data_IF_992548094054
#
_entry.id   IF_992548094054
#
_cell.length_a   1.000
_cell.length_b   1.000
_cell.length_c   1.000
_cell.angle_alpha   90.00
_cell.angle_beta   90.00
_cell.angle_gamma   90.00
#
_symmetry.space_group_name_H-M   'P 1'
#
loop_
_entity.id
_entity.type
_entity.pdbx_description
1 polymer ?
#
# COMPACT_ATOMS: atom_id res chain seq x y z
N UNK A 1 -14.89 -28.57 -40.21
CA UNK A 1 -14.38 -27.83 -39.17
C UNK A 1 -15.51 -27.39 -38.30
N UNK A 2 -15.89 -28.19 -37.00
CA UNK A 2 -16.86 -27.12 -36.46
C UNK A 2 -16.12 -25.96 -35.42
N UNK A 3 -15.67 -25.11 -36.11
CA UNK A 3 -15.43 -23.74 -35.17
C UNK A 3 -16.15 -23.75 -34.03
N UNK A 4 -15.58 -24.26 -32.65
CA UNK A 4 -16.56 -23.53 -31.54
C UNK A 4 -15.91 -22.54 -31.20
N UNK A 5 -17.32 -20.91 -31.19
CA UNK A 5 -16.99 -20.13 -31.29
C UNK A 5 -17.25 -19.81 -30.16
N UNK A 6 -16.82 -19.21 -29.34
CA UNK A 6 -17.23 -18.59 -27.99
C UNK A 6 -18.94 -18.26 -27.65
N UNK A 7 -19.14 -18.87 -27.19
CA UNK A 7 -20.56 -17.88 -26.75
C UNK A 7 -20.59 -16.64 -26.71
N UNK A 8 -21.15 -15.76 -26.56
CA UNK A 8 -20.90 -13.89 -26.06
C UNK A 8 -21.80 -13.71 -24.92
N UNK A 9 -22.00 -14.49 -23.64
CA UNK A 9 -22.74 -14.21 -22.43
C UNK A 9 -21.66 -13.97 -21.77
N UNK A 10 -21.85 -13.10 -20.18
CA UNK A 10 -21.84 -12.61 -19.12
C UNK A 10 -20.55 -13.40 -18.64
N UNK A 11 -21.39 -14.49 -18.34
CA UNK A 11 -20.74 -15.75 -17.80
C UNK A 11 -19.69 -16.56 -18.37
N UNK A 12 -19.56 -16.27 -19.85
CA UNK A 12 -18.62 -16.70 -20.54
C UNK A 12 -17.26 -16.11 -20.68
N UNK A 13 -17.54 -14.62 -21.10
CA UNK A 13 -16.65 -13.41 -20.73
C UNK A 13 -16.04 -13.51 -19.65
N UNK A 14 -16.48 -13.87 -18.19
CA UNK A 14 -15.86 -13.06 -17.02
C UNK A 14 -15.25 -14.41 -16.52
N UNK A 15 -15.57 -16.09 -17.43
CA UNK A 15 -15.37 -17.32 -16.28
C UNK A 15 -15.68 -17.66 -15.20
N UNK A 16 -16.20 -19.05 -15.36
CA UNK A 16 -16.50 -19.21 -13.72
C UNK A 16 -15.95 -18.92 -12.70
N UNK A 17 -14.58 -19.39 -13.19
CA UNK A 17 -13.48 -19.40 -11.91
C UNK A 17 -13.22 -18.06 -11.77
N UNK A 18 -13.58 -16.91 -12.45
CA UNK A 18 -13.26 -15.38 -11.94
C UNK A 18 -14.66 -15.61 -10.77
N UNK A 19 -16.05 -15.49 -11.13
CA UNK A 19 -17.04 -15.41 -10.60
C UNK A 19 -17.62 -16.05 -9.13
N UNK A 20 -16.50 -17.12 -9.29
CA UNK A 20 -16.34 -17.89 -7.78
C UNK A 20 -15.52 -17.62 -6.79
N UNK A 21 -14.82 -16.50 -6.71
CA UNK A 21 -14.38 -15.55 -5.89
C UNK A 21 -15.09 -14.20 -5.84
N UNK A 22 -16.48 -14.67 -6.32
CA UNK A 22 -17.37 -13.48 -6.07
C UNK A 22 -18.86 -13.77 -5.11
N UNK A 23 -18.85 -15.33 -5.11
CA UNK A 23 -20.06 -15.91 -4.62
C UNK A 23 -20.78 -16.53 -5.82
N UNK A 24 -20.32 -16.82 -7.14
CA UNK A 24 -20.82 -17.02 -8.30
C UNK A 24 -21.95 -15.83 -8.54
N UNK A 25 -21.74 -14.83 -7.86
CA UNK A 25 -22.44 -13.17 -8.73
C UNK A 25 -21.82 -12.44 -9.61
N UNK A 26 -22.51 -11.71 -10.24
CA UNK A 26 -22.01 -10.87 -11.65
C UNK A 26 -22.44 -9.48 -10.93
N UNK A 27 -23.55 -9.38 -9.95
CA UNK A 27 -23.34 -8.15 -9.06
C UNK A 27 -22.52 -7.51 -7.92
N UNK A 28 -21.91 -8.69 -7.31
CA UNK A 28 -20.93 -8.69 -6.83
C UNK A 28 -19.38 -8.54 -7.20
N UNK A 29 -19.00 -9.21 -8.39
CA UNK A 29 -18.31 -8.13 -9.33
C UNK A 29 -18.32 -7.33 -9.93
N UNK A 30 -19.46 -6.72 -10.30
CA UNK A 30 -19.75 -5.02 -10.88
C UNK A 30 -19.69 -4.31 -9.48
N UNK A 31 -20.54 -4.41 -8.77
CA UNK A 31 -20.12 -4.18 -7.01
C UNK A 31 -18.38 -3.88 -6.49
N UNK A 32 -17.45 -4.71 -6.97
CA UNK A 32 -16.30 -4.34 -6.44
C UNK A 32 -15.43 -3.35 -7.59
N UNK A 33 -15.95 -4.02 -8.92
CA UNK A 33 -15.65 -3.02 -10.18
C UNK A 33 -15.67 -1.35 -9.97
N UNK A 34 -17.35 -1.21 -9.10
CA UNK A 34 -18.02 0.26 -8.91
C UNK A 34 -17.23 0.94 -7.52
N UNK A 35 -16.66 -0.32 -6.97
CA UNK A 35 -15.62 0.28 -6.03
C UNK A 35 -14.16 1.08 -6.15
N UNK A 36 -13.61 0.17 -7.05
CA UNK A 36 -12.35 -0.14 -7.84
C UNK A 36 -12.39 1.50 -8.46
N UNK A 37 -13.37 2.09 -9.26
CA UNK A 37 -13.35 2.83 -10.10
C UNK A 37 -13.67 4.12 -8.78
N UNK A 38 -14.31 4.28 -8.04
CA UNK A 38 -14.88 4.93 -6.65
C UNK A 38 -13.37 5.46 -5.88
N UNK A 39 -12.24 4.56 -5.52
CA UNK A 39 -11.27 4.62 -5.25
C UNK A 39 -10.32 5.09 -5.96
N UNK A 40 -9.72 4.60 -7.36
CA UNK A 40 -8.85 4.97 -7.80
C UNK A 40 -7.99 6.09 -7.80
N UNK A 41 -9.51 7.68 -7.90
CA UNK A 41 -8.41 8.75 -7.89
C UNK A 41 -7.94 8.85 -6.64
N UNK A 42 -7.98 8.76 -5.13
CA UNK A 42 -7.81 8.60 -4.17
C UNK A 42 -6.25 8.17 -4.13
N UNK A 43 -6.16 6.62 -4.68
CA UNK A 43 -5.32 5.57 -4.76
C UNK A 43 -4.27 6.24 -5.43
N UNK A 44 -4.43 6.85 -7.07
CA UNK A 44 -2.80 7.48 -7.08
C UNK A 44 -2.95 8.77 -6.87
N UNK A 45 -3.94 9.36 -6.22
CA UNK A 45 -2.98 10.58 -5.35
C UNK A 45 -2.14 10.39 -4.57
N UNK A 46 -2.50 9.64 -3.86
CA UNK A 46 -1.62 8.87 -2.83
C UNK A 46 -0.51 8.30 -3.21
N UNK A 47 -0.52 7.32 -4.43
CA UNK A 47 0.39 6.61 -4.96
C UNK A 47 1.79 7.63 -5.42
N UNK A 48 1.05 8.72 -6.52
CA UNK A 48 2.08 9.90 -6.84
C UNK A 48 2.39 10.85 -5.93
N UNK A 49 1.78 10.83 -4.78
CA UNK A 49 2.40 11.97 -3.52
C UNK A 49 3.41 11.46 -2.83
N UNK A 50 3.65 9.93 -2.41
CA UNK A 50 4.54 9.10 -1.90
C UNK A 50 5.94 8.82 -3.04
N UNK A 51 5.51 8.81 -4.13
CA UNK A 51 6.65 8.86 -4.75
C UNK A 51 7.09 9.89 -5.00
N UNK A 52 6.80 11.13 -5.50
CA UNK A 52 7.38 11.97 -5.19
C UNK A 52 8.25 12.33 -4.10
N UNK A 53 7.47 12.57 -2.62
CA UNK A 53 8.03 12.79 -1.55
C UNK A 53 9.22 11.91 -1.05
N UNK A 54 9.36 9.98 -1.68
CA UNK A 54 10.13 9.57 -1.67
C UNK A 54 11.79 10.36 -2.57
N UNK A 55 11.32 10.46 -3.63
CA UNK A 55 12.20 11.28 -4.46
C UNK A 55 12.70 12.33 -3.91
N UNK A 56 12.08 13.36 -3.85
CA UNK A 56 12.76 14.72 -2.84
C UNK A 56 13.71 13.96 -2.06
N UNK A 57 13.33 13.62 -1.12
CA UNK A 57 14.35 12.91 -0.07
C UNK A 57 15.77 12.09 -0.20
N UNK A 58 15.37 11.75 -1.06
CA UNK A 58 16.49 10.31 -2.07
C UNK A 58 17.33 11.44 -2.32
N UNK A 59 16.82 12.38 -3.35
CA UNK A 59 17.73 13.43 -3.92
C UNK A 59 18.75 13.97 -2.46
N UNK A 60 18.27 14.30 -1.58
CA UNK A 60 18.82 15.09 -0.45
C UNK A 60 20.16 14.25 0.18
N UNK A 61 19.67 12.92 0.25
CA UNK A 61 20.36 12.33 1.06
C UNK A 61 21.23 11.54 0.10
N UNK A 62 21.25 11.58 -1.24
CA UNK A 62 21.39 10.70 -2.29
C UNK A 62 22.67 12.18 -3.25
N UNK A 63 21.71 12.40 -4.16
CA UNK A 63 22.80 13.06 -4.74
C UNK A 63 20.81 12.97 -6.30
N UNK A 64 20.44 14.31 -7.13
CA UNK A 64 19.59 14.51 -7.78
C UNK A 64 19.20 13.36 -8.44
N UNK A 65 20.53 12.56 -9.19
CA UNK A 65 20.56 11.76 -10.37
C UNK A 65 20.35 10.14 -9.43
N UNK A 66 20.16 9.88 -8.82
CA UNK A 66 20.31 8.73 -7.81
C UNK A 66 19.45 7.16 -8.56
N UNK A 67 18.58 7.86 -9.59
CA UNK A 67 18.12 6.80 -10.24
C UNK A 67 18.78 6.64 -11.71
N UNK A 68 19.50 7.13 -12.23
CA UNK A 68 20.07 7.49 -13.13
C UNK A 68 21.44 7.08 -13.29
N UNK A 69 22.18 7.36 -12.02
CA UNK A 69 23.78 6.88 -11.51
C UNK A 69 23.12 6.19 -10.18
N UNK A 70 22.86 4.95 -10.05
CA UNK A 70 22.22 4.49 -8.88
C UNK A 70 23.48 3.38 -8.55
N UNK A 71 23.57 4.47 -6.87
CA UNK A 71 24.49 3.94 -5.60
C UNK A 71 24.02 2.71 -5.38
N UNK A 72 23.47 1.78 -5.24
CA UNK A 72 22.70 0.55 -4.63
C UNK A 72 22.50 -0.45 -5.63
N UNK A 73 22.81 -1.59 -5.56
CA UNK A 73 22.23 -2.73 -6.22
C UNK A 73 20.72 -2.87 -6.45
N UNK A 74 19.60 -2.95 -5.54
CA UNK A 74 18.54 -2.64 -5.51
C UNK A 74 18.11 -1.37 -6.65
N UNK A 75 18.32 0.11 -6.74
CA UNK A 75 18.15 0.49 -7.49
C UNK A 75 18.61 0.61 -8.90
N UNK A 76 20.02 -0.07 -9.45
CA UNK A 76 20.03 -0.33 -9.94
C UNK A 76 19.58 -1.87 -11.34
N UNK A 77 19.32 -2.69 -10.33
CA UNK A 77 18.42 -3.77 -11.12
C UNK A 77 17.06 -3.23 -11.18
N UNK A 78 16.64 -2.32 -10.41
CA UNK A 78 15.41 -1.98 -10.95
C UNK A 78 15.49 -0.51 -12.29
N UNK A 79 16.54 -0.12 -12.16
CA UNK A 79 16.36 0.62 -13.45
C UNK A 79 17.15 -0.49 -14.70
N UNK A 80 17.98 -1.60 -14.66
CA UNK A 80 18.25 -2.59 -15.57
C UNK A 80 16.81 -2.76 -16.47
N UNK A 81 15.67 -3.39 -14.85
CA UNK A 81 14.56 -3.66 -15.66
C UNK A 81 13.68 -3.35 -16.20
N UNK A 82 13.86 -1.33 -16.00
CA UNK A 82 13.24 -0.60 -16.66
C UNK A 82 13.71 -0.52 -18.12
N UNK A 83 15.08 -0.43 -18.12
CA UNK A 83 15.68 -0.02 -20.02
C UNK A 83 15.30 -1.48 -20.34
N UNK A 84 15.05 -2.75 -19.67
CA UNK A 84 15.20 -4.04 -21.03
C UNK A 84 13.70 -3.78 -21.80
N UNK A 85 12.87 -2.89 -20.96
CA UNK A 85 11.90 -2.63 -21.04
C UNK A 85 11.30 -1.72 -22.38
N UNK A 86 12.34 -0.69 -23.12
CA UNK A 86 12.13 0.64 -23.16
C UNK A 86 12.95 0.26 -24.26
N UNK A 87 12.95 0.66 -25.57
CA UNK A 87 13.96 0.21 -26.90
C UNK A 87 14.74 1.71 -26.94
N UNK A 88 14.47 2.64 -26.38
CA UNK A 88 14.75 3.69 -26.18
C UNK A 88 16.52 4.40 -26.01
N UNK A 89 16.55 5.74 -26.36
CA UNK A 89 18.06 6.47 -25.36
C UNK A 89 17.91 6.40 -23.73
N UNK A 90 18.77 6.50 -23.77
CA UNK A 90 18.54 6.71 -21.86
C UNK A 90 17.59 7.42 -21.51
N UNK A 91 16.62 7.05 -20.78
CA UNK A 91 15.20 7.69 -20.39
C UNK A 91 15.59 9.38 -18.87
N UNK A 92 14.71 9.71 -18.59
CA UNK A 92 15.14 10.61 -17.91
C UNK A 92 14.45 10.47 -16.57
N UNK A 93 15.08 11.07 -15.47
CA UNK A 93 14.89 10.67 -14.31
C UNK A 93 13.44 10.50 -13.80
N UNK A 94 12.50 11.63 -14.54
CA UNK A 94 10.81 10.83 -13.93
C UNK A 94 10.75 10.18 -14.89
N UNK A 95 11.23 9.82 -15.45
CA UNK A 95 10.40 8.70 -16.39
C UNK A 95 10.71 7.34 -15.99
N UNK A 96 12.10 6.96 -15.46
CA UNK A 96 12.38 5.88 -14.58
C UNK A 96 11.44 6.07 -13.44
N UNK A 97 11.17 7.31 -12.66
CA UNK A 97 10.71 6.84 -11.04
C UNK A 97 9.37 7.55 -11.56
N UNK A 98 8.55 7.20 -12.66
CA UNK A 98 6.92 6.54 -13.28
C UNK A 98 6.92 5.36 -13.36
N UNK A 99 8.14 4.77 -13.76
CA UNK A 99 8.08 3.07 -13.78
C UNK A 99 8.75 2.82 -12.94
N UNK A 100 8.93 2.62 -11.97
CA UNK A 100 9.25 1.82 -10.74
C UNK A 100 7.87 1.50 -10.17
N UNK A 101 7.49 0.53 -9.84
CA UNK A 101 6.27 -0.16 -9.40
C UNK A 101 5.74 0.44 -8.12
N UNK A 102 4.72 0.48 -7.55
CA UNK A 102 4.88 1.25 -6.26
C UNK A 102 4.98 0.16 -5.15
N UNK A 103 4.99 -0.75 -5.20
CA UNK A 103 5.84 -1.28 -4.27
C UNK A 103 7.61 -1.51 -4.34
N UNK A 104 8.04 -1.40 -5.81
CA UNK A 104 9.27 -0.69 -5.10
C UNK A 104 9.44 0.82 -4.43
N UNK A 105 8.48 1.42 -4.46
CA UNK A 105 8.49 3.04 -3.67
C UNK A 105 8.06 2.92 -2.46
N UNK A 106 7.56 1.81 -1.97
CA UNK A 106 7.18 1.60 -0.45
C UNK A 106 8.34 0.49 -0.17
N UNK A 107 9.35 -0.05 -0.59
CA UNK A 107 10.24 -0.49 -0.22
C UNK A 107 11.54 0.27 -0.11
N UNK A 108 11.94 1.76 -1.02
CA UNK A 108 13.03 2.32 -0.70
C UNK A 108 12.04 3.36 0.59
N UNK A 109 10.95 3.00 0.81
CA UNK A 109 10.56 4.39 1.80
C UNK A 109 10.48 3.66 3.15
N UNK A 110 10.65 2.32 3.20
CA UNK A 110 10.75 1.60 4.59
C UNK A 110 12.35 1.24 4.74
N UNK A 111 13.25 1.76 3.63
CA UNK A 111 14.30 0.93 3.57
C UNK A 111 15.18 1.63 4.92
N UNK A 112 16.09 0.87 5.74
CA UNK A 112 16.77 0.82 6.60
C UNK A 112 18.06 1.95 6.34
N UNK A 113 18.28 2.07 5.45
CA UNK A 113 19.75 3.03 4.56
C UNK A 113 18.84 4.33 4.34
N UNK A 114 17.74 4.32 4.15
CA UNK A 114 17.15 5.78 3.76
C UNK A 114 16.53 6.98 4.87
N UNK A 115 15.44 5.48 6.03
CA UNK A 115 15.00 5.95 6.91
C UNK A 115 14.33 7.31 6.51
N UNK A 116 13.20 6.38 5.48
CA UNK A 116 12.02 7.76 4.87
C UNK A 116 10.66 8.02 5.86
N UNK A 117 10.85 6.57 6.91
CA UNK A 117 9.27 6.20 6.84
C UNK A 117 8.66 7.00 7.73
N UNK A 118 10.05 8.31 8.68
CA UNK A 118 9.32 9.28 9.38
C UNK A 118 8.62 10.68 8.70
N UNK A 119 9.10 10.48 7.30
CA UNK A 119 9.45 11.62 6.53
C UNK A 119 7.58 11.64 5.75
N UNK A 120 7.48 10.21 5.44
CA UNK A 120 6.08 9.94 4.53
C UNK A 120 5.00 10.40 4.84
N UNK A 121 4.31 10.26 6.10
CA UNK A 121 3.38 10.94 7.06
C UNK A 121 3.60 11.70 7.67
N UNK A 122 2.92 12.71 8.15
CA UNK A 122 2.90 13.95 8.57
C UNK A 122 1.56 13.93 9.39
N UNK A 123 1.49 14.28 11.23
CA UNK A 123 0.13 14.28 11.83
C UNK A 123 -0.38 12.73 12.04
N UNK A 124 0.40 11.91 12.18
CA UNK A 124 -0.16 10.07 12.51
C UNK A 124 -0.87 9.91 13.26
N UNK A 125 -0.73 10.92 14.80
CA UNK A 125 -1.21 11.19 15.49
C UNK A 125 -2.73 11.41 15.59
N UNK A 126 -3.36 11.90 14.61
CA UNK A 126 -4.88 11.70 13.97
C UNK A 126 -5.22 10.45 13.40
N UNK A 127 -4.29 9.72 12.90
CA UNK A 127 -5.16 8.30 12.45
C UNK A 127 -4.99 7.31 13.57
N UNK A 128 -6.25 6.88 13.60
CA UNK A 128 -6.60 5.37 14.28
C UNK A 128 -7.27 3.93 13.39
N UNK A 129 -6.39 2.99 13.85
CA UNK A 129 -7.13 1.97 12.90
C UNK A 129 -8.00 1.53 13.58
N UNK A 130 -8.96 1.25 14.92
CA UNK A 130 -10.04 1.24 15.34
C UNK A 130 -10.94 1.62 14.38
N UNK A 131 -11.22 2.39 13.36
CA UNK A 131 -12.35 2.72 12.48
C UNK A 131 -12.45 2.07 11.24
N UNK A 132 -11.21 1.67 10.85
CA UNK A 132 -11.27 0.76 9.91
C UNK A 132 -11.87 -0.50 9.84
N UNK A 133 -11.57 -1.46 11.12
CA UNK A 133 -12.01 -2.91 11.07
C UNK A 133 -12.12 -2.63 12.77
N UNK A 134 -13.12 -3.20 13.08
CA UNK A 134 -13.57 -3.72 14.97
C UNK A 134 -12.27 -4.69 15.39
N UNK A 135 -12.10 -5.37 14.66
CA UNK A 135 -10.69 -5.82 15.37
C UNK A 135 -9.14 -5.74 15.50
N UNK A 136 -9.26 -4.22 14.93
CA UNK A 136 -8.02 -3.02 14.85
C UNK A 136 -7.67 -2.89 16.20
N UNK A 137 -6.38 -2.49 16.36
CA UNK A 137 -6.12 -1.59 18.13
C UNK A 137 -4.78 -0.84 16.86
N UNK A 138 -4.77 0.37 18.09
CA UNK A 138 -3.53 0.77 18.01
C UNK A 138 -2.28 0.70 18.71
N UNK A 139 -2.19 -0.60 18.74
CA UNK A 139 -1.01 -0.94 19.57
C UNK A 139 -0.73 -2.62 19.74
N UNK A 140 0.22 -2.55 19.98
CA UNK A 140 0.92 -4.11 19.54
C UNK A 140 1.42 -4.95 21.15
N UNK A 141 1.83 -5.94 21.25
CA UNK A 141 2.13 -7.16 22.57
C UNK A 141 3.75 -7.29 21.97
N UNK A 142 4.59 -6.69 23.20
CA UNK A 142 6.28 -7.14 23.02
C UNK A 142 6.20 -7.41 24.57
N UNK A 143 6.74 -8.43 25.03
CA UNK A 143 6.92 -8.54 26.11
C UNK A 143 6.29 -8.91 26.82
N UNK A 144 4.73 -9.61 26.42
CA UNK A 144 3.47 -9.43 27.63
C UNK A 144 3.22 -8.29 27.62
N UNK A 145 3.47 -6.93 27.10
CA UNK A 145 3.45 -5.43 27.41
C UNK A 145 3.09 -5.00 26.11
N UNK A 146 1.61 -4.07 26.44
CA UNK A 146 0.76 -3.55 25.25
C UNK A 146 2.06 -2.05 25.19
N UNK A 147 2.28 -2.04 23.90
CA UNK A 147 3.02 -0.72 23.43
C UNK A 147 1.94 0.14 22.31
N UNK A 148 2.15 1.04 22.10
CA UNK A 148 0.90 1.54 21.24
C UNK A 148 2.45 1.90 20.18
N UNK A 149 1.74 1.97 18.49
CA UNK A 149 2.31 2.37 17.73
C UNK A 149 2.90 3.52 17.30
N UNK A 150 4.12 3.84 16.94
CA UNK A 150 4.93 5.30 16.22
C UNK A 150 4.30 5.14 15.44
N UNK A 151 4.88 6.41 14.82
CA UNK A 151 4.80 6.89 13.50
C UNK A 151 5.37 6.47 12.24
N UNK A 152 6.81 5.46 12.80
CA UNK A 152 7.69 4.94 11.79
C UNK A 152 6.46 3.73 11.46
N UNK A 153 6.08 2.79 12.80
CA UNK A 153 5.48 2.02 12.73
C UNK A 153 4.01 2.10 12.06
N UNK A 154 3.01 3.10 12.05
CA UNK A 154 2.17 3.47 11.82
C UNK A 154 2.40 3.75 10.21
N UNK A 155 3.66 4.46 9.72
CA UNK A 155 3.62 4.31 8.28
C UNK A 155 4.13 3.24 7.41
N UNK A 156 4.32 2.05 8.25
CA UNK A 156 4.71 0.90 7.80
C UNK A 156 3.16 -0.14 7.26
N UNK A 157 2.66 0.00 8.45
CA UNK A 157 1.40 -0.45 8.47
C UNK A 157 0.43 0.28 7.28
N UNK A 158 0.44 1.19 7.24
CA UNK A 158 -0.50 1.64 6.17
C UNK A 158 -0.03 1.71 4.59
N UNK A 159 1.61 2.14 4.39
CA UNK A 159 2.41 1.77 3.19
C UNK A 159 2.00 0.01 2.60
N UNK A 160 2.12 -0.44 3.73
CA UNK A 160 1.48 -2.01 3.42
C UNK A 160 0.19 -2.16 2.92
N UNK A 161 -0.80 -1.52 3.75
CA UNK A 161 -1.76 -1.70 3.35
C UNK A 161 -2.46 -1.34 2.12
N UNK A 162 -2.07 0.61 1.78
CA UNK A 162 -1.83 0.41 0.33
C UNK A 162 -1.91 0.01 -0.71
N UNK A 163 -0.44 -1.06 -0.77
CA UNK A 163 -0.07 -1.72 -1.36
C UNK A 163 -0.55 -2.60 -1.99
N UNK A 164 -1.31 -3.82 -1.00
CA UNK A 164 -2.42 -4.44 -0.83
C UNK A 164 -3.45 -3.91 -1.41
N UNK A 165 -4.33 -2.81 -1.29
CA UNK A 165 -5.37 -2.11 -2.06
C UNK A 165 -4.67 -1.82 -3.54
N UNK A 166 -3.82 -1.36 -3.62
CA UNK A 166 -3.16 -0.93 -4.39
C UNK A 166 -3.21 -2.15 -5.85
N UNK A 167 -2.33 -3.01 -5.39
CA UNK A 167 -1.82 -4.35 -6.44
C UNK A 167 -3.40 -5.08 -6.92
N UNK A 168 -4.79 -4.81 -5.82
CA UNK A 168 -5.88 -5.48 -6.12
C UNK A 168 -6.57 -4.78 -7.39
N UNK A 169 -6.64 -3.12 -6.71
CA UNK A 169 -7.10 -2.86 -7.78
C UNK A 169 -6.84 -2.70 -9.45
N UNK A 170 -5.08 -3.00 -9.49
CA UNK A 170 -5.09 -3.06 -10.82
C UNK A 170 -4.63 -4.42 -11.47
N UNK A 171 -5.19 -5.42 -10.92
CA UNK A 171 -5.39 -6.70 -10.66
C UNK A 171 -6.40 -7.48 -11.13
N UNK A 172 -7.34 -6.22 -11.07
CA UNK A 172 -9.15 -6.38 -11.03
C UNK A 172 -9.65 -7.89 -10.10
N UNK A 173 -8.97 -8.20 -8.91
CA UNK A 173 -9.35 -8.42 -7.81
C UNK A 173 -10.62 -8.24 -6.53
N UNK A 174 -11.34 -8.86 -6.30
CA UNK A 174 -12.41 -8.50 -5.14
C UNK A 174 -11.78 -7.96 -3.26
N UNK A 175 -11.77 -6.63 -3.66
CA UNK A 175 -11.61 -5.72 -2.53
C UNK A 175 -13.17 -6.01 -1.32
N UNK A 176 -13.83 -6.85 -1.95
CA UNK A 176 -14.98 -7.23 -1.05
C UNK A 176 -14.87 -8.11 -0.26
N UNK A 177 -13.93 -9.07 -0.24
CA UNK A 177 -13.15 -10.48 -0.19
C UNK A 177 -13.26 -9.94 1.88
N UNK A 178 -14.28 -10.48 2.25
CA UNK A 178 -13.55 -11.34 3.58
C UNK A 178 -13.10 -12.35 3.65
N UNK A 179 -12.31 -12.91 5.20
CA UNK A 179 -11.97 -14.27 5.49
C UNK A 179 -12.91 -14.30 6.63
N UNK A 180 -13.19 -15.97 6.87
CA UNK A 180 -13.48 -16.71 8.11
C UNK A 180 -12.59 -17.18 8.72
N UNK A 181 -12.59 -16.62 10.03
CA UNK A 181 -11.32 -17.12 11.27
C UNK A 181 -12.15 -18.15 12.32
N UNK A 182 -11.76 -18.75 13.14
CA UNK A 182 -12.64 -19.64 14.50
C UNK A 182 -13.68 -18.47 14.63
N UNK A 183 -14.41 -19.43 15.44
CA UNK A 183 -15.76 -19.11 15.39
C UNK A 183 -16.69 -17.95 14.76
N UNK A 184 -16.73 -18.63 13.84
CA UNK A 184 -17.55 -17.77 12.24
C UNK A 184 -16.92 -16.33 12.54
N UNK A 185 -15.85 -15.85 12.96
CA UNK A 185 -16.05 -14.24 12.94
C UNK A 185 -15.29 -13.92 11.59
N UNK A 186 -15.73 -12.84 10.85
CA UNK A 186 -15.33 -12.38 9.77
C UNK A 186 -14.65 -11.20 10.09
N UNK A 187 -12.70 -11.06 8.83
CA UNK A 187 -11.97 -10.07 9.25
C UNK A 187 -11.98 -9.69 7.90
N UNK A 188 -11.83 -8.72 7.61
CA UNK A 188 -10.90 -7.95 6.28
C UNK A 188 -9.76 -8.80 5.53
N UNK A 189 -10.13 -9.53 4.24
CA UNK A 189 -8.84 -9.43 3.51
C UNK A 189 -7.54 -9.19 3.01
N UNK A 190 -7.95 -7.22 3.09
CA UNK A 190 -7.03 -6.37 3.27
C UNK A 190 -6.35 -6.53 4.54
N UNK A 191 -5.07 -6.84 4.77
CA UNK A 191 -4.90 -7.37 6.27
C UNK A 191 -3.06 -7.10 6.05
N UNK A 192 -2.17 -6.27 7.17
CA UNK A 192 -0.78 -6.26 7.27
C UNK A 192 -0.90 -7.24 8.51
N UNK A 193 0.31 -8.11 8.79
CA UNK A 193 0.44 -8.65 9.90
C UNK A 193 1.47 -7.46 10.39
N UNK A 194 1.76 -6.41 11.37
CA UNK A 194 2.89 -6.52 12.36
C UNK A 194 3.71 -6.70 12.81
N UNK A 195 4.79 -7.41 12.44
CA UNK A 195 5.89 -7.80 13.13
C UNK A 195 7.25 -7.10 13.38
N UNK A 196 7.43 -6.58 14.13
CA UNK A 196 8.53 -5.31 14.79
C UNK A 196 9.41 -6.51 15.71
N UNK A 197 10.05 -7.31 15.26
CA UNK A 197 11.12 -7.83 15.60
C UNK A 197 12.40 -6.40 15.65
N UNK A 198 12.76 -6.26 16.92
CA UNK A 198 14.24 -5.20 16.72
C UNK A 198 14.57 -6.16 16.17
N UNK A 199 15.60 -5.19 14.46
CA UNK A 199 16.85 -5.72 13.86
C UNK A 199 17.61 -5.48 14.63
N UNK A 200 17.95 -5.70 15.87
CA UNK A 200 19.49 -5.27 16.38
C UNK A 200 19.66 -6.85 16.88
N UNK A 201 20.62 -7.55 16.30
CA UNK A 201 21.10 -8.37 16.46
C UNK A 201 21.34 -8.77 17.88
N UNK A 202 20.87 -9.36 18.45
CA UNK A 202 21.52 -9.89 19.31
C UNK A 202 20.53 -11.18 20.48
N UNK A 203 19.69 -12.46 19.89
CA UNK A 203 19.20 -12.93 20.54
C UNK A 203 17.72 -12.80 20.88
N UNK A 204 17.03 -11.87 20.28
CA UNK A 204 15.48 -11.53 20.72
C UNK A 204 14.69 -12.82 20.79
N UNK A 205 14.29 -13.21 21.73
CA UNK A 205 12.85 -14.26 21.39
C UNK A 205 12.16 -13.83 20.81
N UNK A 206 11.91 -14.32 19.22
CA UNK A 206 10.17 -13.84 18.60
C UNK A 206 9.10 -14.25 19.13
N UNK A 207 9.45 -15.87 20.17
CA UNK A 207 8.55 -15.88 20.66
C UNK A 207 7.62 -14.87 21.51
N UNK A 208 8.39 -13.59 22.02
CA UNK A 208 7.80 -12.73 23.08
C UNK A 208 7.05 -11.30 22.11
N UNK A 209 6.70 -11.87 20.81
CA UNK A 209 5.83 -10.81 19.91
C UNK A 209 4.95 -11.34 19.70
N UNK A 210 3.76 -10.90 19.63
CA UNK A 210 2.33 -11.11 19.38
C UNK A 210 1.66 -11.02 18.17
N UNK A 211 1.70 -11.71 17.00
CA UNK A 211 1.43 -11.08 15.75
C UNK A 211 0.39 -10.17 15.91
N UNK A 212 0.50 -8.88 15.83
CA UNK A 212 -0.85 -7.77 15.39
C UNK A 212 -1.56 -7.61 14.13
N UNK A 213 -2.24 -8.30 13.58
CA UNK A 213 -3.49 -7.95 12.33
C UNK A 213 -3.85 -6.36 12.65
N UNK A 214 -3.62 -5.42 11.12
CA UNK A 214 -4.33 -4.49 11.12
C UNK A 214 -5.14 -4.96 9.58
N UNK A 215 -6.13 -4.23 9.90
CA UNK A 215 -7.09 -4.41 8.39
C UNK A 215 -7.80 -3.82 8.00
N UNK A 216 -8.51 -3.50 6.90
CA UNK A 216 -9.79 -2.36 6.75
C UNK A 216 -10.72 -3.32 5.71
N UNK A 217 -11.99 -3.14 6.65
CA UNK A 217 -13.70 -3.91 6.03
C UNK A 217 -13.57 -3.10 5.12
N UNK A 218 -14.00 -4.21 3.74
CA UNK A 218 -14.62 -3.41 2.94
C UNK A 218 -15.53 -2.22 2.64
N UNK A 219 -16.32 -2.18 3.47
CA UNK A 219 -17.05 -0.86 3.59
C UNK A 219 -16.19 0.23 4.20
N UNK A 220 -15.09 0.11 4.29
CA UNK A 220 -14.15 1.60 5.17
C UNK A 220 -12.88 1.97 4.13
N UNK A 221 -12.52 1.26 2.75
CA UNK A 221 -11.61 1.20 2.37
C UNK A 221 -11.52 2.71 1.53
N UNK A 222 -12.81 3.05 0.91
CA UNK A 222 -13.00 5.13 0.72
C UNK A 222 -12.70 5.90 2.02
N UNK A 223 -13.29 5.37 3.07
CA UNK A 223 -12.78 5.81 4.33
C UNK A 223 -11.17 6.30 5.13
N UNK A 224 -10.84 5.18 4.85
CA UNK A 224 -9.34 5.01 4.79
C UNK A 224 -8.42 5.58 4.23
N UNK A 225 -8.82 5.51 2.76
CA UNK A 225 -8.26 6.06 1.52
C UNK A 225 -7.56 7.72 1.83
N UNK A 226 -9.56 8.54 2.20
CA UNK A 226 -9.49 9.85 2.46
C UNK A 226 -8.96 10.02 3.35
N UNK A 227 -8.80 9.63 5.03
CA UNK A 227 -8.15 10.05 6.23
C UNK A 227 -6.57 9.96 5.73
N UNK A 228 -6.00 9.09 4.79
CA UNK A 228 -5.00 9.03 4.69
C UNK A 228 -4.54 10.20 3.60
N UNK A 229 -5.28 10.87 2.59
CA UNK A 229 -4.88 11.87 1.75
C UNK A 229 -5.19 13.22 2.33
N UNK A 230 -6.05 13.11 3.53
CA UNK A 230 -6.28 14.24 4.27
C UNK A 230 -4.80 14.15 5.57
N UNK A 231 -3.71 13.04 5.93
CA UNK A 231 -2.74 13.28 6.37
C UNK A 231 -1.83 14.12 5.36
N UNK A 232 -1.97 13.66 4.64
CA UNK A 232 -0.65 14.10 2.89
C UNK A 232 -1.16 15.78 3.23
N UNK A 233 -2.54 15.93 3.04
CA UNK A 233 -2.82 17.37 2.69
C UNK A 233 -3.07 18.33 3.78
N UNK A 234 -3.10 18.04 4.91
CA UNK A 234 -2.83 19.06 5.91
C UNK A 234 -1.94 19.56 6.51
N UNK A 235 -0.67 18.79 6.15
CA UNK A 235 0.76 19.75 6.20
C UNK A 235 0.38 20.84 5.44
N UNK A 236 0.17 20.88 4.47
CA UNK A 236 -0.51 22.02 3.40
C UNK A 236 -1.34 22.86 4.26
N UNK A 237 -2.45 23.14 4.92
CA UNK A 237 -3.21 23.92 6.03
C UNK A 237 -2.52 24.45 6.77
N UNK A 238 -1.34 23.78 7.68
CA UNK A 238 -0.37 24.65 8.97
C UNK A 238 0.10 25.67 8.17
N UNK A 239 0.98 25.30 6.65
CA UNK A 239 1.94 26.30 6.48
C UNK A 239 1.54 27.71 5.92
N UNK A 240 0.35 27.40 5.10
CA UNK A 240 -0.72 28.70 4.46
C UNK A 240 -1.16 29.83 5.80
N UNK A 241 -1.14 28.97 7.00
CA UNK A 241 -1.39 30.11 8.32
C UNK A 241 -0.38 30.90 8.60
N UNK A 242 0.73 30.14 8.90
CA UNK A 242 1.94 30.61 8.90
C UNK A 242 3.02 31.64 7.99
N UNK A 243 2.45 31.22 6.67
CA UNK A 243 3.19 32.53 5.91
C UNK A 243 2.14 33.71 5.35
N UNK A 244 1.18 33.66 6.39
CA UNK A 244 0.30 34.97 6.38
C UNK A 244 0.47 35.82 7.85
N UNK A 245 1.46 35.48 8.52
CA UNK A 245 1.72 35.98 10.36
C UNK A 245 3.11 36.68 9.47
#
# INVERSE_FOLDING_TARGET
>A
MITNKIIRDINNLLSRERLKYYNDSIEEHDRNLNLIAQITPNMAMIEISIRNIVDFYLKQEIRSDWIVDPINEYIRNEKENIDSRFKSSQLTHEQYLSNFSFGKIVHLALSEEYNLGKEIFTNLNLLDFTKYSKSNKNSYIYDNKKNNFDDIQKTEIILKLLLTIRNRCYHWENLLKTRTGNHNRKYPRITTNFKDVPKIETKINKDNFKSTYIGIDPSKIDAFLYDILNIFLLGVKSNFSRAQQ
#
